data_IF_704753268454
#
_entry.id   IF_704753268454
#
_cell.length_a   1.000
_cell.length_b   1.000
_cell.length_c   1.000
_cell.angle_alpha   90.00
_cell.angle_beta   90.00
_cell.angle_gamma   90.00
#
_symmetry.space_group_name_H-M   'P 1'
#
loop_
_entity.id
_entity.type
_entity.pdbx_description
1 polymer ?
#
# COMPACT_ATOMS: atom_id res chain seq x y z
N UNK A 1 -1.91 -14.14 -21.09
CA UNK A 1 -1.22 -13.33 -20.18
C UNK A 1 -2.07 -13.79 -18.81
N UNK A 2 -1.33 -13.90 -17.79
CA UNK A 2 -2.19 -14.22 -16.90
C UNK A 2 -3.29 -14.20 -16.36
N UNK A 3 -4.61 -14.23 -16.04
CA UNK A 3 -5.81 -14.10 -15.13
C UNK A 3 -5.47 -13.15 -14.70
N UNK A 4 -4.91 -13.51 -13.49
CA UNK A 4 -4.62 -12.64 -12.44
C UNK A 4 -3.76 -11.34 -12.86
N UNK A 5 -3.52 -11.07 -13.85
CA UNK A 5 -2.64 -9.61 -13.89
C UNK A 5 -3.98 -8.96 -14.84
N UNK A 6 -4.53 -9.46 -15.38
CA UNK A 6 -5.71 -9.23 -16.28
C UNK A 6 -6.32 -8.53 -14.65
N UNK A 7 -7.33 -9.49 -14.27
CA UNK A 7 -8.22 -8.74 -13.52
C UNK A 7 -7.67 -7.93 -12.05
N UNK A 8 -6.34 -7.73 -11.79
CA UNK A 8 -5.38 -6.41 -10.95
C UNK A 8 -5.18 -5.74 -11.94
N UNK A 9 -5.50 -5.71 -12.85
CA UNK A 9 -5.21 -4.00 -13.69
C UNK A 9 -6.56 -3.47 -13.91
N UNK A 10 -7.67 -4.52 -14.36
CA UNK A 10 -9.35 -4.37 -14.17
C UNK A 10 -9.33 -3.55 -12.82
N UNK A 11 -9.16 -4.22 -11.64
CA UNK A 11 -9.60 -3.44 -10.27
C UNK A 11 -9.14 -2.28 -9.89
N UNK A 12 -7.33 -2.32 -10.41
CA UNK A 12 -6.99 -0.91 -10.13
C UNK A 12 -7.67 0.69 -11.08
N UNK A 13 -8.10 -0.01 -12.35
CA UNK A 13 -8.68 1.13 -13.18
C UNK A 13 -10.13 1.23 -12.03
N UNK A 14 -10.87 0.65 -11.86
CA UNK A 14 -12.16 0.74 -11.07
C UNK A 14 -11.76 1.29 -10.45
N UNK A 15 -10.98 1.42 -8.90
CA UNK A 15 -10.16 2.09 -8.19
C UNK A 15 -9.50 3.11 -8.31
N UNK A 16 -9.19 3.90 -9.41
CA UNK A 16 -8.76 5.00 -9.89
C UNK A 16 -9.87 5.48 -10.14
N UNK A 17 -10.85 5.16 -10.98
CA UNK A 17 -12.30 6.11 -11.49
C UNK A 17 -13.24 5.81 -10.24
N UNK A 18 -13.06 5.69 -9.06
CA UNK A 18 -13.66 5.88 -8.01
C UNK A 18 -12.85 7.24 -6.97
N UNK A 19 -11.42 7.04 -6.87
CA UNK A 19 -10.97 8.19 -6.22
C UNK A 19 -10.58 9.29 -6.89
N UNK A 20 -10.74 9.18 -8.32
CA UNK A 20 -11.00 10.61 -9.17
C UNK A 20 -12.00 11.34 -8.79
N UNK A 21 -12.97 10.65 -7.91
CA UNK A 21 -14.38 12.04 -8.03
C UNK A 21 -14.22 12.46 -6.60
N UNK A 22 -12.88 12.23 -6.23
CA UNK A 22 -12.85 12.63 -4.30
C UNK A 22 -11.95 13.76 -4.55
N UNK A 23 -12.72 14.85 -3.70
CA UNK A 23 -11.85 16.09 -3.42
C UNK A 23 -10.87 15.81 -2.26
N UNK A 24 -9.95 16.85 -2.45
CA UNK A 24 -8.86 16.62 -1.84
C UNK A 24 -8.85 16.59 -0.38
N UNK A 25 -9.86 16.96 0.51
CA UNK A 25 -10.43 16.99 2.05
C UNK A 25 -11.11 15.29 2.42
N UNK A 26 -11.42 14.91 1.15
CA UNK A 26 -12.15 13.69 1.16
C UNK A 26 -11.02 12.61 2.03
N UNK A 27 -9.46 12.54 1.16
CA UNK A 27 -9.05 11.55 1.47
C UNK A 27 -8.50 11.30 3.37
N UNK A 28 -8.64 12.36 3.79
CA UNK A 28 -8.44 12.75 5.02
C UNK A 28 -10.07 11.80 5.68
N UNK A 29 -10.95 11.58 4.92
CA UNK A 29 -12.34 11.05 5.85
C UNK A 29 -11.72 9.72 6.37
N UNK A 30 -12.08 9.34 7.60
CA UNK A 30 -11.85 7.39 7.99
C UNK A 30 -13.18 6.71 7.14
N UNK A 31 -12.53 5.49 7.23
CA UNK A 31 -13.20 4.90 6.78
C UNK A 31 -13.80 3.79 7.81
N UNK A 32 -14.51 2.44 7.54
CA UNK A 32 -14.85 1.92 8.67
C UNK A 32 -14.27 1.10 7.96
N UNK A 33 -13.12 0.36 7.96
CA UNK A 33 -12.12 -0.03 7.86
C UNK A 33 -10.71 0.19 8.93
N UNK A 34 -11.07 -0.34 9.68
CA UNK A 34 -9.92 -0.32 11.32
C UNK A 34 -9.78 1.44 11.62
N UNK A 35 -10.64 2.34 10.98
CA UNK A 35 -10.42 3.68 11.24
C UNK A 35 -9.57 4.49 10.24
N UNK A 36 -8.97 3.54 8.75
CA UNK A 36 -7.80 4.08 8.47
C UNK A 36 -8.66 5.09 7.49
N UNK A 37 -8.28 6.24 6.98
CA UNK A 37 -8.51 7.51 5.72
C UNK A 37 -8.05 6.71 4.75
N UNK A 38 -8.85 7.60 3.99
CA UNK A 38 -9.01 7.01 2.22
C UNK A 38 -7.00 7.26 1.69
N UNK A 39 -6.60 8.19 2.72
CA UNK A 39 -4.90 8.36 2.11
C UNK A 39 -3.96 6.67 3.00
N UNK A 40 -4.67 6.60 4.18
CA UNK A 40 -4.09 5.51 4.61
C UNK A 40 -4.26 3.88 3.94
N UNK A 41 -5.14 3.81 3.14
CA UNK A 41 -5.58 2.62 2.38
C UNK A 41 -4.66 2.47 1.46
N UNK A 42 -4.97 3.88 0.48
CA UNK A 42 -4.25 4.06 -0.63
C UNK A 42 -2.38 3.64 -0.18
N UNK A 43 -1.85 4.29 1.11
CA UNK A 43 -0.90 4.17 1.05
C UNK A 43 -0.30 2.67 1.66
N UNK A 44 -1.17 2.26 2.17
CA UNK A 44 -1.01 0.56 2.29
C UNK A 44 -1.14 -0.46 0.53
N UNK A 45 -1.96 0.22 0.13
CA UNK A 45 -1.92 -0.84 -1.32
C UNK A 45 -1.06 -0.54 -1.91
N UNK A 46 -0.28 1.01 -1.99
CA UNK A 46 0.88 1.12 -2.87
C UNK A 46 1.94 0.68 -2.26
N UNK A 47 2.12 0.34 -0.92
CA UNK A 47 3.55 -0.05 -0.43
C UNK A 47 3.49 -1.39 -1.00
N UNK A 48 2.23 -2.30 -0.97
CA UNK A 48 2.77 -3.43 -1.26
C UNK A 48 2.52 -4.18 -2.64
N UNK A 49 2.04 -2.84 -3.86
CA UNK A 49 2.20 -2.98 -5.15
C UNK A 49 3.60 -3.12 -5.42
N UNK A 50 4.60 -1.44 -4.82
CA UNK A 50 6.11 -1.70 -4.58
C UNK A 50 6.58 -2.57 -4.25
N UNK A 51 6.16 -3.56 -3.48
CA UNK A 51 6.94 -4.73 -2.70
C UNK A 51 7.40 -5.76 -3.63
N UNK A 52 5.78 -5.74 -4.34
CA UNK A 52 5.36 -6.85 -5.47
C UNK A 52 6.46 -6.92 -6.66
N UNK A 53 6.49 -5.57 -7.22
CA UNK A 53 7.48 -5.42 -7.92
C UNK A 53 8.80 -5.23 -7.87
N UNK A 54 9.34 -4.74 -6.58
CA UNK A 54 10.61 -4.71 -6.01
C UNK A 54 11.29 -6.27 -5.94
N UNK A 55 10.09 -7.35 -5.21
CA UNK A 55 10.51 -8.88 -5.64
C UNK A 55 10.67 -9.18 -6.64
N UNK A 56 10.73 -8.73 -8.36
CA UNK A 56 10.97 -9.44 -9.65
C UNK A 56 12.01 -8.75 -10.06
N UNK A 57 12.37 -7.29 -9.35
CA UNK A 57 13.65 -6.57 -10.04
C UNK A 57 14.77 -6.71 -9.33
N UNK A 58 14.73 -7.00 -7.83
CA UNK A 58 15.97 -6.89 -6.90
C UNK A 58 15.45 -8.10 -5.94
N UNK A 59 15.72 -9.18 -5.94
CA UNK A 59 15.82 -10.08 -4.96
C UNK A 59 16.57 -9.40 -3.45
N UNK A 60 17.51 -9.29 -3.80
CA UNK A 60 18.58 -8.71 -2.47
C UNK A 60 17.79 -7.44 -1.36
N UNK A 61 16.92 -6.04 -2.46
CA UNK A 61 16.58 -4.91 -2.22
C UNK A 61 14.71 -5.40 -1.57
N UNK A 62 14.40 -6.56 -2.19
CA UNK A 62 12.96 -7.17 -1.47
C UNK A 62 13.07 -8.21 -0.32
N UNK A 63 14.71 -8.67 -0.11
CA UNK A 63 14.91 -9.46 0.99
C UNK A 63 15.37 -8.31 2.37
N UNK A 64 15.82 -7.64 1.82
CA UNK A 64 15.77 -6.36 2.74
C UNK A 64 14.62 -5.37 3.11
N UNK A 65 14.21 -5.58 2.68
CA UNK A 65 12.65 -4.55 2.99
C UNK A 65 12.01 -5.10 3.76
N UNK A 66 11.45 -6.77 3.25
CA UNK A 66 10.47 -7.94 3.55
C UNK A 66 11.72 -8.35 5.28
N UNK A 67 13.47 -8.27 5.42
CA UNK A 67 13.33 -8.17 6.91
C UNK A 67 13.34 -6.89 8.30
N UNK A 68 13.29 -5.61 7.12
CA UNK A 68 13.14 -3.99 7.89
C UNK A 68 11.90 -4.32 8.68
N UNK A 69 10.21 -5.30 7.20
CA UNK A 69 9.42 -5.36 7.62
C UNK A 69 8.76 -6.06 9.29
N UNK A 70 9.63 -6.98 9.09
CA UNK A 70 9.46 -8.10 10.30
C UNK A 70 10.23 -7.84 11.33
N UNK A 71 11.29 -7.25 11.38
CA UNK A 71 11.98 -6.73 12.75
C UNK A 71 10.91 -5.43 13.29
N UNK A 72 10.14 -4.74 12.48
CA UNK A 72 8.88 -3.87 12.94
C UNK A 72 8.03 -4.02 13.83
N UNK A 73 7.63 -5.06 12.75
CA UNK A 73 6.08 -5.66 13.24
C UNK A 73 6.38 -6.70 14.92
N UNK A 74 7.91 -7.29 14.92
CA UNK A 74 8.43 -7.67 16.39
C UNK A 74 8.68 -7.14 17.40
N UNK A 75 8.73 -5.35 17.24
CA UNK A 75 8.51 -4.16 18.25
C UNK A 75 7.71 -3.94 17.99
N UNK A 76 6.29 -4.58 17.55
CA UNK A 76 4.86 -3.60 17.82
C UNK A 76 4.45 -2.84 16.93
N UNK A 77 5.10 -2.29 15.59
CA UNK A 77 4.87 -1.49 14.63
C UNK A 77 4.11 -1.77 13.62
N UNK A 78 3.04 -1.42 13.47
CA UNK A 78 1.87 -1.50 12.81
C UNK A 78 2.56 -1.48 11.51
N UNK A 79 1.89 -2.37 10.51
CA UNK A 79 1.99 -2.19 9.03
C UNK A 79 2.00 -0.96 8.58
N UNK A 80 0.75 -0.01 9.06
CA UNK A 80 0.13 1.04 8.61
C UNK A 80 1.40 2.33 9.01
N UNK A 81 1.73 2.42 9.97
CA UNK A 81 2.75 2.56 10.94
C UNK A 81 4.33 3.06 10.01
N UNK A 82 4.39 1.54 9.66
CA UNK A 82 5.87 1.07 8.91
C UNK A 82 5.51 1.91 7.36
N UNK A 83 4.43 1.88 6.62
CA UNK A 83 4.08 2.36 5.50
C UNK A 83 3.93 3.50 5.53
N UNK A 84 3.81 4.30 6.36
CA UNK A 84 4.22 5.86 6.83
C UNK A 84 5.40 6.25 6.51
N UNK A 85 6.22 5.61 7.49
CA UNK A 85 7.30 5.57 7.56
C UNK A 85 8.54 5.66 6.51
N UNK A 86 8.04 4.87 5.67
CA UNK A 86 8.42 4.39 4.26
C UNK A 86 7.98 5.72 2.92
N UNK A 87 6.81 6.51 3.59
CA UNK A 87 6.48 7.30 2.68
C UNK A 87 7.11 8.86 2.91
N UNK A 88 7.70 8.76 4.04
CA UNK A 88 8.64 9.73 4.61
C UNK A 88 7.79 10.41 5.74
N UNK A 89 6.97 9.98 6.43
CA UNK A 89 6.12 10.51 7.61
C UNK A 89 4.86 11.30 7.08
N UNK A 90 4.33 11.06 5.45
CA UNK A 90 2.97 11.38 5.02
C UNK A 90 1.83 10.82 6.02
#
# INVERSE_FOLDING_TARGET
MLQQAIDFQAESDELLALLERLNEQDWQRETQFKHWTINDVIAHIHFFNYTADLALQDSGAFANLMRNLTVAAKQGTTHLAFTHAWLGGA
#
